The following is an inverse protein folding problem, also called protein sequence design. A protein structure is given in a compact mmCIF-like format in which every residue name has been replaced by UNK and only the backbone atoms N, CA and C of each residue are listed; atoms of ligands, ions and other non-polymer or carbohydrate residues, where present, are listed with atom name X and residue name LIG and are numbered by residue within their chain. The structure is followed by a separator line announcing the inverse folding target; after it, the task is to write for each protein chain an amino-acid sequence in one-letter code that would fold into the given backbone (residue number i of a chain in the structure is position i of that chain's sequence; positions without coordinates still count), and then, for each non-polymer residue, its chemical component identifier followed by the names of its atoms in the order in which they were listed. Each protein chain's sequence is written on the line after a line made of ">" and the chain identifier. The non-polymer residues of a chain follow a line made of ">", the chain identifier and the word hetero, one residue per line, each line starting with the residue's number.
data_IF_506889728950
#
_entry.id   IF_506889728950
#
_cell.length_a   1.000
_cell.length_b   1.000
_cell.length_c   1.000
_cell.angle_alpha   90.00
_cell.angle_beta   90.00
_cell.angle_gamma   90.00
#
_symmetry.space_group_name_H-M   'P 1'
#
loop_
_entity.id
_entity.type
_entity.pdbx_description
1 polymer ?
#
# COMPACT_ATOMS: atom_id res chain seq x y z
N UNK A 1 -0.98 -14.75 26.13
CA UNK A 1 0.94 -13.86 25.84
C UNK A 1 1.01 -13.97 24.36
N UNK A 2 1.19 -15.12 24.34
CA UNK A 2 1.94 -15.29 22.65
C UNK A 2 0.47 -14.89 21.83
N UNK A 3 -0.54 -14.79 21.55
CA UNK A 3 -1.23 -14.25 20.65
C UNK A 3 -1.25 -12.80 20.66
N UNK A 4 -1.00 -12.26 21.88
CA UNK A 4 -0.68 -10.71 22.08
C UNK A 4 0.82 -10.48 20.70
N UNK A 5 1.89 -11.56 20.70
CA UNK A 5 3.02 -11.48 20.41
C UNK A 5 2.78 -11.34 18.52
N UNK A 6 1.92 -12.14 18.00
CA UNK A 6 1.12 -12.46 16.63
C UNK A 6 0.39 -11.19 16.39
N UNK A 7 -0.51 -10.35 17.02
CA UNK A 7 -1.44 -8.85 16.57
C UNK A 7 0.34 -8.03 16.98
N UNK A 8 0.94 -8.13 17.51
CA UNK A 8 1.87 -6.93 17.26
C UNK A 8 3.38 -6.75 16.89
N UNK A 9 3.57 -7.97 15.55
CA UNK A 9 4.09 -8.68 15.10
C UNK A 9 3.93 -8.56 13.54
N UNK A 10 2.14 -8.70 13.51
CA UNK A 10 1.65 -8.19 12.67
C UNK A 10 1.51 -6.85 12.07
N UNK A 11 1.74 -6.10 13.37
CA UNK A 11 1.35 -4.39 12.76
C UNK A 11 2.75 -3.52 12.56
N UNK A 12 3.69 -4.21 13.01
CA UNK A 12 4.81 -4.07 13.25
C UNK A 12 5.29 -4.03 11.84
N UNK A 13 5.15 -5.46 10.77
CA UNK A 13 4.90 -5.50 9.89
C UNK A 13 4.07 -4.81 8.32
N UNK A 14 2.66 -4.44 8.93
CA UNK A 14 2.27 -3.71 8.27
C UNK A 14 2.54 -2.41 8.01
N UNK A 15 3.22 -1.89 9.03
CA UNK A 15 3.85 -0.34 8.78
C UNK A 15 5.02 -0.31 8.15
N UNK A 16 6.17 -0.78 8.35
CA UNK A 16 6.96 -1.42 7.41
C UNK A 16 6.96 -1.28 6.11
N UNK A 17 5.72 -2.53 5.89
CA UNK A 17 5.40 -2.52 4.27
C UNK A 17 4.83 -1.43 3.72
N UNK A 18 4.28 -0.69 4.16
CA UNK A 18 3.04 0.37 4.18
C UNK A 18 4.34 1.65 4.12
N UNK A 19 5.22 2.11 4.96
CA UNK A 19 6.54 3.06 4.82
C UNK A 19 7.17 2.95 3.49
N UNK A 20 7.78 1.65 3.40
CA UNK A 20 8.56 1.57 2.13
C UNK A 20 8.14 1.70 0.60
N UNK A 21 6.51 1.16 0.96
CA UNK A 21 5.95 0.88 -0.36
C UNK A 21 5.99 2.57 -0.49
N UNK A 22 5.35 3.76 0.31
CA UNK A 22 5.17 5.51 0.03
C UNK A 22 6.41 6.08 -0.29
N UNK A 23 7.95 5.84 0.33
CA UNK A 23 8.98 6.19 0.04
C UNK A 23 9.45 5.88 -1.56
N UNK A 24 9.32 4.37 -1.88
CA UNK A 24 9.85 3.89 -3.12
C UNK A 24 8.71 4.67 -3.82
N UNK A 25 7.86 4.84 -4.05
CA UNK A 25 6.49 5.17 -5.17
C UNK A 25 6.44 6.88 -4.73
N UNK A 26 7.16 7.43 -3.86
CA UNK A 26 7.56 9.36 -3.63
C UNK A 26 8.78 9.29 -4.75
N UNK A 27 9.97 8.44 -3.94
CA UNK A 27 10.97 8.63 -5.42
C UNK A 27 11.28 8.45 -6.71
N UNK A 28 10.11 7.14 -7.27
CA UNK A 28 10.17 6.69 -8.07
C UNK A 28 9.41 7.87 -9.31
N UNK A 29 7.95 8.89 -8.60
CA UNK A 29 7.00 9.93 -9.61
C UNK A 29 8.70 10.69 -8.98
N UNK A 30 9.49 11.56 -8.46
CA UNK A 30 9.92 12.39 -8.52
C UNK A 30 10.99 12.58 -9.29
N UNK A 31 11.51 11.17 -9.58
CA UNK A 31 12.23 10.71 -11.15
C UNK A 31 11.58 10.94 -12.24
N UNK A 32 10.08 10.72 -12.38
CA UNK A 32 9.50 10.91 -13.37
C UNK A 32 9.11 11.73 -13.77
N UNK A 33 8.71 12.64 -12.96
CA UNK A 33 7.96 14.04 -13.03
C UNK A 33 9.14 15.19 -13.28
N UNK A 34 8.94 16.54 -14.55
CA UNK A 34 9.50 17.53 -14.40
C UNK A 34 9.48 18.41 -13.56
N UNK A 35 11.04 18.86 -12.60
CA UNK A 35 11.36 19.47 -11.54
C UNK A 35 9.99 20.73 -10.86
N UNK A 36 9.52 21.15 -11.77
CA UNK A 36 8.30 22.25 -11.79
C UNK A 36 7.13 21.86 -11.17
N UNK A 37 7.17 20.38 -11.39
CA UNK A 37 5.69 19.69 -11.25
C UNK A 37 5.74 18.45 -10.13
N UNK A 38 7.28 18.16 -10.07
CA UNK A 38 7.42 17.31 -8.67
C UNK A 38 6.28 17.45 -7.39
N UNK A 39 6.37 18.56 -6.50
CA UNK A 39 6.00 18.96 -5.69
C UNK A 39 4.40 18.01 -5.36
N UNK A 40 3.55 18.88 -6.64
CA UNK A 40 2.22 18.46 -7.25
C UNK A 40 1.90 17.43 -7.64
N UNK A 41 3.03 16.15 -8.25
CA UNK A 41 3.15 15.02 -8.21
C UNK A 41 2.89 14.13 -6.86
N UNK A 42 3.75 14.87 -5.95
CA UNK A 42 3.99 14.34 -5.03
C UNK A 42 2.34 14.28 -3.70
N UNK A 43 1.99 15.56 -4.14
CA UNK A 43 0.54 15.58 -3.44
C UNK A 43 -0.50 14.67 -3.94
N UNK A 44 -0.38 14.53 -5.16
CA UNK A 44 -1.03 13.33 -5.93
C UNK A 44 -1.17 11.79 -5.64
N UNK A 45 0.03 11.84 -5.15
CA UNK A 45 0.55 10.16 -4.79
C UNK A 45 -0.75 10.31 -3.54
N UNK A 46 0.00 11.26 -2.71
CA UNK A 46 -0.54 11.16 -1.39
C UNK A 46 -1.87 11.19 -1.37
N UNK A 47 -2.51 12.32 -1.80
CA UNK A 47 -4.45 11.75 -2.37
C UNK A 47 -4.65 10.57 -2.78
N UNK A 48 -3.92 10.20 -3.63
CA UNK A 48 -4.21 8.34 -4.38
C UNK A 48 -4.20 7.08 -3.10
N UNK A 49 -3.33 7.72 -2.25
CA UNK A 49 -2.83 6.59 -1.24
C UNK A 49 -3.56 6.61 0.03
N UNK A 50 -3.46 7.70 0.41
CA UNK A 50 -4.15 8.18 1.89
C UNK A 50 -5.46 8.81 1.84
N UNK A 51 -6.04 9.46 0.54
CA UNK A 51 -7.37 10.07 0.41
C UNK A 51 -8.28 8.70 0.07
N UNK A 52 -8.34 8.89 -1.51
CA UNK A 52 -9.21 7.92 -2.14
C UNK A 52 -9.16 6.38 -1.62
N UNK A 53 -7.62 6.16 -2.16
CA UNK A 53 -7.18 4.27 -1.42
C UNK A 53 -8.08 4.11 -0.36
N UNK A 54 -7.77 4.69 0.72
CA UNK A 54 -8.38 4.92 2.11
C UNK A 54 -10.00 4.88 2.29
N UNK A 55 -10.18 5.72 1.63
CA UNK A 55 -11.80 5.85 1.39
C UNK A 55 -12.62 4.62 1.00
N UNK A 56 -11.83 4.23 -0.53
CA UNK A 56 -12.29 3.32 -0.68
C UNK A 56 -12.12 1.58 -0.12
N UNK A 57 -11.02 1.42 0.66
CA UNK A 57 -10.62 0.30 1.58
C UNK A 57 -11.23 0.48 2.75
N UNK A 58 -12.00 1.59 3.14
CA UNK A 58 -12.42 1.49 4.84
C UNK A 58 -14.17 1.36 4.12
N UNK A 59 -14.53 1.60 2.68
CA UNK A 59 -16.00 0.99 2.43
C UNK A 59 -16.57 -0.40 1.99
N UNK A 60 -14.91 -0.51 1.24
CA UNK A 60 -15.06 -2.31 1.00
C UNK A 60 -14.84 -2.67 2.60
N UNK A 61 -13.89 -2.67 3.48
CA UNK A 61 -14.01 -3.38 4.74
C UNK A 61 -15.13 -3.07 5.15
N UNK A 62 -15.56 -1.94 5.29
CA UNK A 62 -17.27 -2.11 6.26
C UNK A 62 -18.22 -2.79 5.39
N UNK A 63 -18.23 -2.87 4.25
CA UNK A 63 -19.28 -4.27 3.41
C UNK A 63 -19.10 -5.75 3.68
N UNK A 64 -17.60 -5.39 4.02
CA UNK A 64 -17.59 -6.95 4.20
C UNK A 64 -17.71 -7.22 5.75
N UNK A 65 -17.42 -6.42 6.54
CA UNK A 65 -17.59 -6.40 7.66
C UNK A 65 -19.42 -6.96 8.16
N UNK A 66 -20.09 -5.78 7.46
CA UNK A 66 -21.29 -5.82 7.52
C UNK A 66 -22.42 -7.34 6.84
N UNK A 67 -21.43 -7.71 5.79
CA UNK A 67 -21.98 -9.21 5.24
C UNK A 67 -21.35 -10.36 5.98
N UNK A 68 -19.94 -10.26 6.78
CA UNK A 68 -19.44 -11.49 7.22
C UNK A 68 -19.37 -11.42 8.90
N UNK A 69 -19.45 -10.26 9.57
CA UNK A 69 -18.87 -10.32 10.88
C UNK A 69 -20.48 -10.00 11.60
N UNK A 70 -20.76 -8.69 11.38
CA UNK A 70 -22.39 -8.35 11.92
C UNK A 70 -23.67 -9.17 11.79
N UNK A 71 -23.82 -10.19 11.04
CA UNK A 71 -25.03 -10.79 10.93
C UNK A 71 -25.15 -11.79 11.84
N UNK A 72 -23.96 -12.36 12.21
CA UNK A 72 -23.50 -13.42 13.11
C UNK A 72 -22.91 -13.46 14.11
N UNK A 73 -23.77 -13.54 14.89
CA UNK A 73 -23.72 -12.87 16.55
C UNK A 73 -22.94 -13.84 17.44
N UNK A 74 -22.68 -14.98 16.55
CA UNK A 74 -21.18 -15.91 17.60
C UNK A 74 -20.56 -16.97 16.29
N UNK A 75 -19.50 -16.10 15.49
CA UNK A 75 -18.57 -17.05 14.91
C UNK A 75 -17.08 -16.71 15.54
N UNK A 76 -16.12 -17.60 15.15
CA UNK A 76 -14.97 -17.89 15.59
C UNK A 76 -14.19 -17.02 14.51
N UNK A 77 -12.83 -16.87 14.44
CA UNK A 77 -11.46 -16.21 13.60
C UNK A 77 -12.21 -16.72 12.13
N UNK A 78 -13.20 -17.66 11.94
CA UNK A 78 -13.30 -17.72 10.18
C UNK A 78 -14.09 -16.75 9.31
N UNK A 79 -14.74 -15.99 10.50
CA UNK A 79 -15.87 -14.83 10.21
C UNK A 79 -14.88 -13.83 9.44
N UNK A 80 -14.02 -13.70 9.53
CA UNK A 80 -12.89 -12.77 10.25
C UNK A 80 -11.52 -12.54 8.71
N UNK A 81 -11.63 -13.85 8.57
CA UNK A 81 -11.14 -14.57 7.14
C UNK A 81 -11.00 -13.39 5.82
N UNK A 82 -12.17 -13.31 5.46
CA UNK A 82 -12.63 -12.43 4.13
C UNK A 82 -11.67 -10.69 4.50
N UNK A 83 -11.79 -10.37 5.44
CA UNK A 83 -11.34 -9.18 5.73
C UNK A 83 -10.01 -9.05 5.84
N UNK A 84 -8.86 -9.86 5.75
CA UNK A 84 -7.51 -10.09 5.60
C UNK A 84 -7.61 -10.82 4.21
N UNK A 85 -7.98 -11.87 3.78
CA UNK A 85 -7.45 -12.55 2.30
C UNK A 85 -7.93 -11.48 1.06
N UNK A 86 -9.19 -10.32 1.58
CA UNK A 86 -9.40 -9.45 0.56
C UNK A 86 -7.84 -8.54 0.51
N UNK A 87 -7.28 -7.87 1.51
CA UNK A 87 -5.90 -7.28 1.07
C UNK A 87 -4.68 -8.02 0.51
N UNK A 88 -4.55 -9.46 1.16
CA UNK A 88 -3.16 -10.24 0.45
C UNK A 88 -3.57 -10.38 -0.83
N UNK A 89 -5.08 -10.55 -1.11
CA UNK A 89 -5.33 -10.61 -2.77
C UNK A 89 -4.85 -9.92 -4.05
N UNK A 90 -5.48 -8.23 -2.85
CA UNK A 90 -4.83 -7.44 -3.80
C UNK A 90 -3.89 -6.93 -3.72
N UNK A 91 -3.06 -7.01 -2.66
CA UNK A 91 -1.31 -7.02 -2.85
C UNK A 91 -0.88 -7.78 -3.94
N UNK A 92 -1.31 -9.12 -3.53
CA UNK A 92 -0.44 -10.22 -4.79
C UNK A 92 -0.89 -9.67 -6.52
N UNK A 93 -2.05 -9.22 -6.21
CA UNK A 93 -2.47 -9.08 -7.74
C UNK A 93 -1.56 -7.81 -8.32
N UNK A 94 -1.27 -6.36 -7.26
CA UNK A 94 -0.68 -5.77 -8.05
C UNK A 94 0.76 -5.85 -7.60
N UNK A 95 1.26 -6.73 -6.90
CA UNK A 95 2.66 -7.17 -7.24
C UNK A 95 3.17 -8.10 -8.36
N UNK A 96 2.12 -8.80 -8.79
CA UNK A 96 2.13 -9.36 -10.48
C UNK A 96 1.71 -8.89 -11.52
N UNK A 97 1.44 -7.59 -11.27
CA UNK A 97 0.65 -6.45 -12.29
C UNK A 97 2.30 -5.92 -12.35
N UNK A 98 2.74 -5.11 -11.13
CA UNK A 98 3.83 -4.80 -11.28
C UNK A 98 5.00 -5.22 -12.01
N UNK A 99 5.82 -6.47 -11.63
CA UNK A 99 6.53 -7.93 -11.51
C UNK A 99 6.35 -8.08 -13.50
N UNK A 100 5.26 -7.87 -13.82
CA UNK A 100 5.03 -8.31 -15.18
C UNK A 100 4.86 -6.48 -16.20
N UNK A 101 4.69 -5.49 -15.82
CA UNK A 101 4.29 -4.45 -16.55
C UNK A 101 5.88 -3.34 -16.54
N UNK A 102 6.43 -3.72 -14.87
CA UNK A 102 7.49 -2.59 -14.71
C UNK A 102 8.64 -3.14 -15.80
N UNK A 103 9.05 -1.62 -16.15
CA UNK A 103 10.30 -1.58 -16.80
C UNK A 103 11.19 -0.39 -16.26
N UNK A 104 12.81 -0.98 -16.49
CA UNK A 104 13.72 -0.23 -15.24
C UNK A 104 13.42 1.27 -16.27
N UNK A 105 13.49 2.62 -15.66
CA UNK A 105 14.23 3.28 -16.03
C UNK A 105 15.93 3.63 -16.64
N UNK A 106 15.94 4.05 -17.23
CA UNK A 106 17.44 3.91 -17.75
C UNK A 106 18.64 5.11 -16.70
N UNK A 107 19.63 4.38 -16.24
CA UNK A 107 20.34 5.45 -15.88
C UNK A 107 20.77 6.24 -16.82
N UNK A 108 20.62 7.53 -16.82
CA UNK A 108 21.23 8.13 -17.53
C UNK A 108 23.04 7.89 -17.08
N UNK A 109 23.86 7.68 -18.11
CA UNK A 109 25.32 7.99 -17.64
C UNK A 109 25.91 8.78 -18.22
N UNK A 110 26.22 9.79 -16.81
CA UNK A 110 26.49 10.71 -17.04
C UNK A 110 25.67 11.85 -15.93
N UNK A 111 25.74 11.87 -14.51
CA UNK A 111 25.78 12.63 -13.28
C UNK A 111 26.79 12.59 -12.79
N UNK A 112 27.93 13.38 -12.76
CA UNK A 112 29.11 13.79 -11.83
C UNK A 112 28.02 14.25 -10.79
N UNK A 113 28.58 14.34 -9.47
CA UNK A 113 27.64 14.68 -8.19
C UNK A 113 27.88 16.10 -8.52
N UNK A 114 27.10 16.68 -7.80
CA UNK A 114 27.07 18.98 -7.67
C UNK A 114 28.45 18.93 -6.74
N UNK A 115 29.65 19.94 -7.31
CA UNK A 115 30.37 20.72 -6.82
C UNK A 115 29.77 21.83 -6.05
N UNK A 116 29.83 21.73 -4.90
CA UNK A 116 29.67 22.85 -3.86
C UNK A 116 30.80 22.46 -2.97
#
# INVERSE_FOLDING_TARGET
>A
MVEVGYAIAGVALHGICNDSFIIIAAMYIARVAPADLQAQAQGWLTLMLSGFGQAIGSGIAGAIFAARVLPRGELGAAAWAPLWIVPIGLALVTALVWATLFRPVAQHPGGSPPTH
#
